data_IF_998090627650
#
_entry.id   IF_998090627650
#
_cell.length_a   1.000
_cell.length_b   1.000
_cell.length_c   1.000
_cell.angle_alpha   90.00
_cell.angle_beta   90.00
_cell.angle_gamma   90.00
#
_symmetry.space_group_name_H-M   'P 1'
#
loop_
_entity.id
_entity.type
_entity.pdbx_description
1 polymer ?
#
# COMPACT_ATOMS: atom_id res chain seq x y z
N UNK A 1 12.33 -3.23 13.78
CA UNK A 1 11.50 -2.93 12.84
C UNK A 1 10.83 -3.14 12.26
N UNK A 2 10.08 -3.05 11.98
CA UNK A 2 8.97 -3.29 11.09
C UNK A 2 8.99 -3.70 9.90
N UNK A 3 8.15 -4.12 8.88
CA UNK A 3 8.52 -4.75 7.74
C UNK A 3 7.96 -3.40 7.18
N UNK A 4 6.97 -2.55 7.35
CA UNK A 4 6.59 -1.40 6.92
C UNK A 4 7.75 -0.26 6.75
N UNK A 5 9.25 -0.68 7.32
CA UNK A 5 10.12 0.25 7.06
C UNK A 5 10.74 -0.14 5.91
N UNK A 6 11.50 1.07 5.58
CA UNK A 6 12.36 0.79 4.23
C UNK A 6 13.09 0.01 4.52
N UNK A 7 12.87 -1.14 3.39
CA UNK A 7 13.83 -2.50 3.64
C UNK A 7 14.76 -2.01 1.74
N UNK A 8 15.49 -1.59 1.45
CA UNK A 8 15.98 -1.35 -0.17
C UNK A 8 16.44 -2.44 -0.40
N UNK A 9 16.80 -2.93 0.25
CA UNK A 9 17.80 -4.31 -0.12
C UNK A 9 16.56 -5.33 -0.07
N UNK A 10 15.28 -5.45 -0.17
CA UNK A 10 14.47 -6.83 0.27
C UNK A 10 14.59 -6.89 -1.63
N UNK A 11 14.91 -8.58 -1.86
CA UNK A 11 14.60 -8.91 -2.87
C UNK A 11 13.12 -9.56 -3.40
N UNK A 12 12.37 -10.34 -4.25
CA UNK A 12 11.11 -10.31 -4.53
C UNK A 12 11.06 -11.32 -3.93
N UNK A 13 11.92 -12.44 -4.09
CA UNK A 13 11.59 -13.50 -2.92
C UNK A 13 10.90 -13.30 -1.51
N UNK A 14 11.60 -12.51 -0.60
CA UNK A 14 11.73 -12.01 0.40
C UNK A 14 10.14 -11.39 0.28
N UNK A 15 9.72 -10.08 -0.41
CA UNK A 15 8.50 -9.70 -0.61
C UNK A 15 7.36 -10.41 -0.92
N UNK A 16 7.85 -11.32 -1.41
CA UNK A 16 6.49 -12.58 -1.59
C UNK A 16 5.84 -13.18 -0.88
N UNK A 17 6.95 -13.67 0.33
CA UNK A 17 6.94 -14.15 1.23
C UNK A 17 6.41 -13.31 2.36
N UNK A 18 6.70 -12.32 2.75
CA UNK A 18 5.82 -11.50 3.55
C UNK A 18 4.17 -11.50 3.26
N UNK A 19 4.09 -10.86 1.88
CA UNK A 19 2.55 -10.85 1.32
C UNK A 19 1.78 -11.81 1.51
N UNK A 20 2.54 -13.33 1.33
CA UNK A 20 1.82 -14.77 1.61
C UNK A 20 1.85 -14.52 3.30
N UNK A 21 2.48 -14.23 4.08
CA UNK A 21 1.71 -14.22 5.31
C UNK A 21 1.00 -13.27 6.22
N UNK A 22 0.64 -11.85 5.45
CA UNK A 22 0.01 -11.28 5.75
C UNK A 22 -1.59 -11.48 4.57
N UNK A 23 -1.46 -12.20 3.86
CA UNK A 23 -2.50 -12.28 3.08
C UNK A 23 -3.10 -14.09 3.84
N UNK A 24 -2.70 -14.15 5.01
CA UNK A 24 -2.98 -15.66 4.99
C UNK A 24 -3.99 -16.20 5.88
N UNK A 25 -4.74 -15.11 6.61
CA UNK A 25 -6.49 -15.33 6.74
C UNK A 25 -7.01 -14.72 5.99
N UNK A 26 -6.86 -13.97 4.63
CA UNK A 26 -8.46 -13.41 4.04
C UNK A 26 -7.63 -13.82 2.54
N UNK A 27 -8.54 -13.60 1.55
CA UNK A 27 -8.08 -13.55 0.13
C UNK A 27 -7.92 -12.32 0.33
N UNK A 28 -6.77 -11.81 0.05
CA UNK A 28 -6.61 -10.42 -0.14
C UNK A 28 -5.61 -10.48 -1.42
N UNK A 29 -5.45 -9.01 -2.30
CA UNK A 29 -4.82 -8.83 -3.49
C UNK A 29 -4.80 -7.42 -3.58
N UNK A 30 -4.09 -6.44 -4.71
CA UNK A 30 -3.69 -5.19 -5.06
C UNK A 30 -3.95 -5.05 -6.17
N UNK A 31 -5.15 -4.48 -6.69
CA UNK A 31 -5.45 -4.11 -8.29
C UNK A 31 -4.67 -2.54 -8.41
N UNK A 32 -5.01 -2.29 -10.18
CA UNK A 32 -4.30 -1.19 -10.14
C UNK A 32 -5.72 -0.55 -11.27
N UNK A 33 -5.70 0.71 -11.13
CA UNK A 33 -6.10 1.34 -12.60
C UNK A 33 -5.56 2.59 -12.71
N UNK A 34 -5.52 3.08 -14.12
CA UNK A 34 -4.61 4.17 -14.52
C UNK A 34 -2.81 3.83 -14.60
N UNK A 35 -2.82 5.24 -13.83
CA UNK A 35 -1.21 4.99 -14.19
C UNK A 35 -0.37 5.90 -12.74
N UNK A 36 0.98 6.03 -12.76
CA UNK A 36 1.31 6.34 -11.18
C UNK A 36 0.83 7.78 -10.86
N UNK A 37 0.43 8.60 -12.57
CA UNK A 37 0.27 10.01 -12.27
C UNK A 37 -0.91 10.16 -11.55
N UNK A 38 -2.02 9.57 -12.09
CA UNK A 38 -3.69 9.67 -11.61
C UNK A 38 -4.14 8.27 -12.02
N UNK A 39 -4.04 7.73 -11.20
CA UNK A 39 -4.75 6.13 -10.61
C UNK A 39 -5.25 5.83 -9.14
N UNK A 40 -5.76 4.40 -9.40
CA UNK A 40 -6.35 4.17 -8.42
C UNK A 40 -5.60 2.81 -7.65
N UNK A 41 -5.32 2.61 -6.79
CA UNK A 41 -5.35 1.34 -5.95
C UNK A 41 -6.68 0.89 -5.66
N UNK A 42 -6.66 -0.48 -6.04
CA UNK A 42 -7.73 -1.07 -5.00
C UNK A 42 -7.39 -2.27 -4.30
N UNK A 43 -7.77 -2.24 -3.03
CA UNK A 43 -7.55 -3.34 -2.04
C UNK A 43 -8.76 -3.84 -2.13
N UNK A 44 -8.84 -5.24 -2.53
CA UNK A 44 -9.24 -6.70 -2.52
C UNK A 44 -9.30 -7.13 -1.43
N UNK A 45 -10.43 -7.42 -0.35
CA UNK A 45 -10.63 -8.55 0.53
C UNK A 45 -11.94 -9.40 0.56
N UNK A 46 -11.44 -11.08 -0.06
CA UNK A 46 -12.97 -11.17 -0.22
C UNK A 46 -13.75 -10.58 -1.42
N UNK A 47 -15.32 -10.37 -1.16
CA UNK A 47 -15.57 -9.53 -2.25
C UNK A 47 -15.58 -7.41 -1.94
N UNK A 48 -14.80 -7.19 -0.69
CA UNK A 48 -15.31 -6.27 0.02
C UNK A 48 -13.50 -5.43 -1.24
N UNK A 49 -13.97 -4.10 -1.97
CA UNK A 49 -13.08 -3.86 -2.82
C UNK A 49 -13.21 -1.94 -2.29
N UNK A 50 -11.68 -1.64 -2.01
CA UNK A 50 -11.61 -0.26 -1.90
C UNK A 50 -10.75 0.74 -2.21
N UNK A 51 -10.96 1.73 -3.01
CA UNK A 51 -10.40 2.11 -3.86
C UNK A 51 -9.34 3.08 -3.25
N UNK A 52 -8.33 3.54 -3.40
CA UNK A 52 -7.40 4.76 -2.98
C UNK A 52 -6.58 5.24 -4.39
N UNK A 53 -7.18 7.08 -3.91
CA UNK A 53 -6.18 7.58 -5.07
C UNK A 53 -4.67 7.75 -5.55
N UNK A 54 -4.00 7.84 -5.97
CA UNK A 54 -3.00 8.21 -5.89
C UNK A 54 -3.01 9.23 -7.14
N UNK A 55 -1.45 9.84 -7.04
CA UNK A 55 -1.08 11.02 -7.57
C UNK A 55 0.51 11.05 -8.07
N UNK A 56 1.26 11.69 -8.84
CA UNK A 56 2.60 11.55 -9.01
C UNK A 56 2.95 12.71 -8.20
N UNK A 57 4.05 12.61 -7.54
CA UNK A 57 4.68 13.37 -6.57
C UNK A 57 6.25 14.32 -7.11
N UNK A 58 6.62 14.53 -6.75
CA UNK A 58 7.72 16.31 -7.22
C UNK A 58 9.19 15.50 -6.65
N UNK A 59 10.11 16.21 -6.99
CA UNK A 59 11.58 15.85 -6.49
C UNK A 59 11.94 14.41 -6.57
N UNK A 60 12.18 13.81 -5.26
CA UNK A 60 12.37 12.25 -5.05
C UNK A 60 11.19 11.59 -4.53
N UNK A 61 9.72 12.21 -5.00
CA UNK A 61 8.99 11.18 -4.61
C UNK A 61 8.36 10.54 -5.97
N UNK A 62 8.23 9.62 -6.03
CA UNK A 62 7.94 8.96 -7.50
C UNK A 62 6.19 9.02 -7.21
N UNK A 63 5.45 8.81 -6.17
CA UNK A 63 4.14 8.64 -6.60
C UNK A 63 3.73 8.51 -4.82
N UNK A 64 1.99 9.22 -4.76
CA UNK A 64 2.16 8.74 -3.61
C UNK A 64 0.68 8.45 -3.46
N UNK A 65 -0.19 7.52 -2.21
CA UNK A 65 -1.80 7.35 -2.01
C UNK A 65 -2.08 8.15 -1.12
N UNK A 66 -3.09 8.55 -1.33
CA UNK A 66 -4.07 9.24 -0.28
C UNK A 66 -4.61 8.03 0.90
N UNK A 67 -4.78 8.09 1.83
CA UNK A 67 -5.49 7.73 3.11
C UNK A 67 -6.46 8.08 3.82
N UNK A 68 -7.60 7.65 4.20
CA UNK A 68 -8.27 8.22 5.09
C UNK A 68 -7.64 8.10 6.21
N UNK A 69 -7.58 9.26 7.12
CA UNK A 69 -7.07 8.92 8.68
C UNK A 69 -7.87 8.40 9.40
N UNK A 70 -7.36 7.89 10.24
CA UNK A 70 -7.63 7.32 11.96
C UNK A 70 -9.12 7.40 11.62
N UNK A 71 -9.77 8.55 12.08
CA UNK A 71 -11.27 9.29 12.27
C UNK A 71 -12.01 8.46 11.36
N UNK A 72 -11.92 8.63 9.87
CA UNK A 72 -12.48 8.13 8.91
C UNK A 72 -12.25 7.19 8.37
N UNK A 73 -11.27 6.46 8.46
CA UNK A 73 -11.26 5.18 8.20
C UNK A 73 -12.09 4.15 8.02
N UNK A 74 -13.01 3.89 9.10
CA UNK A 74 -13.89 2.79 9.01
C UNK A 74 -15.12 3.11 8.01
N UNK A 75 -15.28 4.43 8.50
CA UNK A 75 -16.51 5.31 7.37
C UNK A 75 -16.45 5.18 6.60
N UNK A 76 -14.71 5.60 5.49
CA UNK A 76 -14.46 5.15 4.51
C UNK A 76 -14.12 4.10 3.53
N UNK A 77 -13.71 3.05 4.65
CA UNK A 77 -12.86 1.79 4.36
C UNK A 77 -14.50 0.29 4.09
N UNK A 78 -14.85 1.03 5.09
CA UNK A 78 -15.83 -0.14 6.01
C UNK A 78 -14.84 -1.28 6.35
N UNK A 79 -13.36 -1.37 6.82
CA UNK A 79 -12.71 -2.25 7.81
C UNK A 79 -12.44 -1.55 9.05
N UNK A 80 -12.61 -2.59 9.98
CA UNK A 80 -12.14 -1.56 11.57
C UNK A 80 -10.83 -1.78 11.50
N UNK A 81 -10.89 -1.01 12.59
CA UNK A 81 -9.65 0.30 12.38
C UNK A 81 -8.34 -0.52 13.20
N UNK A 82 -8.85 -1.51 13.46
CA UNK A 82 -8.13 -2.25 14.21
C UNK A 82 -7.17 -3.09 13.19
N UNK A 83 -7.69 -3.25 11.98
CA UNK A 83 -7.29 -3.80 10.63
C UNK A 83 -6.49 -2.76 9.88
N UNK A 84 -6.43 -1.76 9.94
CA UNK A 84 -5.91 -0.51 9.38
C UNK A 84 -4.70 -0.75 9.30
N UNK A 85 -3.32 -0.83 9.98
CA UNK A 85 -2.34 -0.79 10.06
C UNK A 85 -1.59 -2.26 9.06
N UNK A 86 -2.24 -2.97 9.01
CA UNK A 86 -2.05 -4.24 8.48
C UNK A 86 -2.63 -4.27 7.06
N UNK A 87 -4.01 -3.76 6.87
CA UNK A 87 -4.12 -3.45 5.65
C UNK A 87 -3.20 -2.29 4.61
N UNK A 88 -2.72 -1.36 5.28
CA UNK A 88 -1.42 -0.78 4.96
C UNK A 88 -0.25 -0.81 4.09
N UNK A 89 0.06 -1.82 5.58
CA UNK A 89 1.00 -2.70 5.33
C UNK A 89 1.29 -3.73 3.70
N UNK A 90 0.25 -4.26 3.90
CA UNK A 90 0.07 -4.92 2.81
C UNK A 90 -0.10 -4.20 0.89
N UNK A 91 -1.27 -3.25 1.19
CA UNK A 91 -0.70 -2.32 0.50
C UNK A 91 -0.06 -1.85 -0.23
N UNK A 92 1.27 -1.28 0.75
CA UNK A 92 2.19 -0.47 0.59
C UNK A 92 3.21 -1.49 0.09
N UNK A 93 3.43 -2.88 0.67
CA UNK A 93 4.47 -3.84 -0.26
C UNK A 93 3.84 -4.63 -1.64
N UNK A 94 2.91 -4.40 -1.72
CA UNK A 94 2.30 -5.23 -2.86
C UNK A 94 2.33 -3.78 -3.90
N UNK A 95 2.13 -2.41 -3.66
CA UNK A 95 2.57 -1.79 -5.13
C UNK A 95 4.23 -1.16 -5.23
N UNK A 96 4.69 -1.57 -4.03
CA UNK A 96 6.15 -1.39 -4.00
C UNK A 96 6.43 -2.36 -5.05
N UNK A 97 6.20 -3.62 -4.89
CA UNK A 97 6.68 -5.28 -5.63
C UNK A 97 6.22 -4.65 -7.34
N UNK A 98 4.78 -4.32 -7.24
CA UNK A 98 4.75 -4.40 -8.55
C UNK A 98 4.47 -3.19 -9.51
N UNK A 99 4.86 -1.96 -8.69
CA UNK A 99 4.70 -0.12 -9.63
C UNK A 99 5.94 0.29 -9.25
N UNK A 100 6.45 -0.07 -8.20
CA UNK A 100 8.11 0.68 -7.77
C UNK A 100 8.74 0.10 -7.02
N UNK A 101 9.65 -1.00 -7.63
CA UNK A 101 10.26 -1.98 -7.28
C UNK A 101 11.49 -1.55 -6.75
N UNK A 102 11.72 -0.72 -7.46
CA UNK A 102 13.15 0.45 -7.30
C UNK A 102 13.06 1.23 -6.38
N UNK A 103 11.49 1.41 -5.45
CA UNK A 103 11.86 2.86 -4.78
C UNK A 103 11.44 2.12 -3.52
N UNK A 104 11.64 2.70 -2.28
CA UNK A 104 10.99 2.79 -0.62
C UNK A 104 9.94 3.52 -0.45
N UNK A 105 9.53 2.87 0.64
CA UNK A 105 8.22 3.75 1.03
C UNK A 105 8.30 4.36 2.13
N UNK A 106 7.30 5.21 2.44
CA UNK A 106 6.90 5.63 4.08
C UNK A 106 5.29 5.52 4.02
N UNK A 107 4.88 5.14 5.11
CA UNK A 107 3.73 4.85 5.97
C UNK A 107 3.53 6.01 6.76
N UNK A 108 2.51 7.11 6.92
CA UNK A 108 1.93 7.77 7.43
C UNK A 108 0.73 8.24 7.73
N UNK A 109 0.34 8.95 8.67
CA UNK A 109 -1.32 8.81 8.59
C UNK A 109 -2.40 9.15 7.65
N UNK A 110 -1.44 10.08 6.45
CA UNK A 110 -2.54 10.90 5.42
C UNK A 110 -1.91 10.12 4.25
N UNK A 111 -0.68 9.30 3.94
CA UNK A 111 0.01 8.50 2.69
C UNK A 111 0.46 7.65 2.88
N UNK A 112 0.58 6.70 1.76
CA UNK A 112 1.87 5.81 1.42
C UNK A 112 2.58 6.78 0.38
N UNK A 113 4.23 7.13 0.78
CA UNK A 113 4.83 7.98 -0.50
C UNK A 113 5.93 7.01 -0.80
N UNK A 114 6.32 6.94 -2.20
CA UNK A 114 7.31 5.97 -2.44
C UNK A 114 8.44 6.93 -2.81
N UNK A 115 9.92 6.31 -2.87
CA UNK A 115 11.02 7.52 -3.27
C UNK A 115 11.62 7.15 -3.89
N UNK A 116 11.64 7.31 -4.79
CA UNK A 116 13.26 7.05 -5.51
C UNK A 116 14.32 6.39 -4.77
N UNK A 117 14.79 5.85 -5.60
CA UNK A 117 16.46 5.90 -4.85
C UNK A 117 17.46 6.79 -5.45
#
# INVERSE_FOLDING_TARGET
>A
DGIGKIIPNVDLEMREKILNELAGKFTRKVEYEGNLRSGIIIYVENDKRVKFDTEMGGGNCLFYVFLPNKERWEGATGIPISERDNVLEFIAISANRDQASSCYYEITEDYITYYRR
#
